data_IF_962195513510
#
_entry.id   IF_962195513510
#
_cell.length_a   1.000
_cell.length_b   1.000
_cell.length_c   1.000
_cell.angle_alpha   90.00
_cell.angle_beta   90.00
_cell.angle_gamma   90.00
#
_symmetry.space_group_name_H-M   'P 1'
#
loop_
_entity.id
_entity.type
_entity.pdbx_description
1 polymer ?
#
# COMPACT_ATOMS: atom_id res chain seq x y z
N UNK A 1 -5.24 27.52 -9.61
CA UNK A 1 -4.19 27.60 -8.35
C UNK A 1 -3.16 26.77 -8.91
N UNK A 2 -2.27 26.89 -8.22
CA UNK A 2 -0.89 26.10 -8.24
C UNK A 2 -1.06 24.96 -7.28
N UNK A 3 -0.89 23.81 -8.10
CA UNK A 3 -0.47 22.77 -7.76
C UNK A 3 0.26 22.18 -6.80
N UNK A 4 0.56 21.38 -5.66
CA UNK A 4 1.26 21.29 -4.10
C UNK A 4 1.57 19.91 -4.09
N UNK A 5 2.46 19.36 -3.60
CA UNK A 5 2.97 18.30 -2.98
C UNK A 5 2.16 17.49 -2.11
N UNK A 6 1.34 16.46 -2.28
CA UNK A 6 0.91 16.05 -0.94
C UNK A 6 1.28 14.61 -0.56
N UNK A 7 1.43 14.37 0.83
CA UNK A 7 2.13 13.41 1.48
C UNK A 7 0.69 12.67 2.07
N UNK A 8 -0.05 13.15 2.81
CA UNK A 8 -1.74 13.59 3.16
C UNK A 8 -2.47 12.62 2.70
N UNK A 9 -3.03 11.51 3.13
CA UNK A 9 -4.20 11.15 1.92
C UNK A 9 -4.17 10.70 1.00
N UNK A 10 -5.03 10.65 0.02
CA UNK A 10 -5.15 10.32 -1.51
C UNK A 10 -4.78 11.48 -2.28
N UNK A 11 -3.90 11.90 -3.56
CA UNK A 11 -3.98 12.79 -3.97
C UNK A 11 -5.10 12.90 -5.50
N UNK A 12 -5.10 14.18 -5.41
CA UNK A 12 -6.31 14.80 -6.55
C UNK A 12 -4.78 15.41 -7.95
N UNK A 13 -5.39 14.91 -9.09
CA UNK A 13 -4.48 15.44 -10.01
C UNK A 13 -4.97 17.02 -10.31
N UNK A 14 -5.43 17.33 -10.19
CA UNK A 14 -6.49 18.75 -9.93
C UNK A 14 -5.75 20.04 -9.86
N UNK A 15 -5.11 19.80 -8.12
CA UNK A 15 -5.03 20.10 -6.91
C UNK A 15 -3.12 19.84 -6.74
N UNK A 16 -2.56 18.76 -6.70
CA UNK A 16 -1.57 17.96 -6.22
C UNK A 16 -0.81 17.59 -7.88
N UNK A 17 0.53 17.53 -7.68
CA UNK A 17 1.35 17.55 -8.61
C UNK A 17 1.35 15.45 -8.57
N UNK A 18 1.56 14.97 -9.61
CA UNK A 18 1.57 13.45 -9.30
C UNK A 18 2.13 12.81 -10.38
N UNK A 19 2.23 12.11 -10.67
CA UNK A 19 3.18 11.11 -11.60
C UNK A 19 1.82 10.64 -12.57
N UNK A 20 1.85 10.38 -14.04
CA UNK A 20 1.05 9.85 -14.96
C UNK A 20 0.45 8.23 -14.14
N UNK A 21 -0.58 8.17 -13.91
CA UNK A 21 -1.31 6.76 -13.72
C UNK A 21 -1.84 6.04 -15.06
N UNK A 22 -1.68 6.86 -16.20
CA UNK A 22 -2.37 5.70 -17.59
C UNK A 22 -1.94 4.42 -17.45
N UNK A 23 -0.90 4.48 -17.62
CA UNK A 23 -0.23 2.80 -18.27
C UNK A 23 -1.10 2.09 -17.18
N UNK A 24 -0.67 2.37 -15.72
CA UNK A 24 -0.66 1.53 -14.69
C UNK A 24 -2.23 0.83 -14.62
N UNK A 25 -3.09 1.85 -15.04
CA UNK A 25 -4.43 2.01 -14.64
C UNK A 25 -4.71 1.13 -15.89
N UNK A 26 -4.35 1.37 -17.11
CA UNK A 26 -4.76 0.57 -18.68
C UNK A 26 -4.28 -1.40 -18.36
N UNK A 27 -3.14 -1.06 -17.59
CA UNK A 27 -2.82 -2.73 -17.06
C UNK A 27 -3.72 -2.99 -16.29
N UNK A 28 -4.18 -2.64 -15.17
CA UNK A 28 -5.38 -2.29 -14.58
C UNK A 28 -6.80 -3.22 -15.32
N UNK A 29 -6.96 -2.70 -15.78
CA UNK A 29 -8.28 -2.45 -16.60
C UNK A 29 -8.36 -3.65 -17.45
N UNK A 30 -7.10 -3.92 -17.96
CA UNK A 30 -7.08 -5.41 -18.51
C UNK A 30 -7.28 -6.79 -17.86
N UNK A 31 -7.01 -6.75 -16.63
CA UNK A 31 -7.09 -7.81 -15.44
C UNK A 31 -8.80 -7.59 -14.96
N UNK A 32 -9.31 -6.64 -14.84
CA UNK A 32 -10.71 -6.32 -15.23
C UNK A 32 -11.61 -7.00 -16.36
N UNK A 33 -10.91 -6.51 -17.26
CA UNK A 33 -11.74 -7.18 -18.60
C UNK A 33 -11.89 -8.31 -18.53
N UNK A 34 -10.67 -8.96 -18.05
CA UNK A 34 -10.11 -10.49 -17.93
C UNK A 34 -11.21 -11.22 -17.18
N UNK A 35 -11.99 -10.62 -16.26
CA UNK A 35 -12.59 -11.04 -14.88
C UNK A 35 -11.40 -11.60 -13.85
N UNK A 36 -10.65 -11.14 -13.34
CA UNK A 36 -9.46 -11.85 -12.54
C UNK A 36 -10.56 -10.86 -11.09
N UNK A 37 -10.00 -11.77 -10.12
CA UNK A 37 -10.18 -10.92 -9.04
C UNK A 37 -8.58 -11.07 -8.36
N UNK A 38 -8.14 -9.75 -7.67
CA UNK A 38 -7.07 -10.38 -7.31
C UNK A 38 -6.79 -8.86 -6.06
N UNK A 39 -5.67 -8.75 -5.69
CA UNK A 39 -5.14 -8.29 -4.40
C UNK A 39 -4.01 -7.38 -4.66
N UNK A 40 -4.10 -6.02 -4.45
CA UNK A 40 -2.77 -5.19 -3.91
C UNK A 40 -2.33 -4.77 -2.98
N UNK A 41 -1.56 -5.51 -2.53
CA UNK A 41 -0.78 -5.75 -1.37
C UNK A 41 0.67 -5.53 -1.57
N UNK A 42 0.65 -3.94 -0.48
CA UNK A 42 1.79 -3.25 -1.18
C UNK A 42 1.86 -2.31 0.37
N UNK A 43 3.12 -1.78 1.28
CA UNK A 43 3.52 -1.37 2.03
C UNK A 43 2.52 -0.17 2.45
N UNK A 44 2.33 0.53 3.85
CA UNK A 44 1.73 1.66 3.79
C UNK A 44 2.18 2.70 2.90
N UNK A 45 1.11 3.57 2.83
CA UNK A 45 2.18 4.71 2.18
C UNK A 45 2.61 4.84 0.56
N UNK A 46 1.87 3.81 0.00
CA UNK A 46 2.55 2.90 -1.56
C UNK A 46 1.75 4.11 -2.55
N UNK A 47 0.77 4.52 -2.12
CA UNK A 47 -0.45 5.27 -3.06
C UNK A 47 -1.05 4.19 -3.36
N UNK A 48 -1.70 3.29 -2.71
CA UNK A 48 -2.99 2.54 -2.93
C UNK A 48 -3.95 3.37 -2.97
N UNK A 49 -4.55 4.10 -2.16
CA UNK A 49 -5.99 4.58 -2.61
C UNK A 49 -5.79 5.47 -3.35
N UNK A 50 -5.15 6.09 -3.32
CA UNK A 50 -4.78 7.14 -4.95
C UNK A 50 -4.65 6.55 -6.08
N UNK A 51 -4.42 5.56 -6.35
CA UNK A 51 -4.22 4.68 -7.47
C UNK A 51 -5.92 3.87 -7.74
N UNK A 52 -6.73 3.24 -6.32
CA UNK A 52 -7.91 2.98 -6.60
C UNK A 52 -8.70 4.02 -6.53
N UNK A 53 -8.70 5.28 -6.33
CA UNK A 53 -9.45 6.14 -6.29
C UNK A 53 -9.70 6.55 -8.23
N UNK A 54 -8.37 6.40 -8.42
CA UNK A 54 -7.90 6.97 -9.92
C UNK A 54 -8.81 5.63 -10.94
N UNK A 55 -8.34 4.58 -10.72
CA UNK A 55 -8.89 3.28 -10.97
C UNK A 55 -10.72 3.52 -11.28
N UNK A 56 -11.20 3.62 -10.25
CA UNK A 56 -12.20 3.93 -10.01
C UNK A 56 -13.03 4.68 -10.96
N UNK A 57 -12.88 5.78 -11.27
CA UNK A 57 -12.86 7.17 -12.31
C UNK A 57 -12.76 6.28 -13.73
N UNK A 58 -11.48 5.45 -13.71
CA UNK A 58 -10.80 5.08 -15.18
C UNK A 58 -12.00 4.07 -15.44
N UNK A 59 -12.35 3.56 -14.59
CA UNK A 59 -13.29 2.39 -15.13
C UNK A 59 -14.93 2.69 -15.34
N UNK A 60 -15.27 4.04 -15.00
CA UNK A 60 -16.97 4.22 -15.17
C UNK A 60 -17.25 4.36 -16.41
N UNK A 61 -16.21 4.53 -17.68
CA UNK A 61 -16.77 4.06 -18.67
C UNK A 61 -17.57 2.95 -19.61
N UNK A 62 -17.18 1.41 -18.51
CA UNK A 62 -17.31 0.51 -19.04
C UNK A 62 -17.90 -0.51 -17.59
N UNK A 63 -17.86 0.41 -16.73
CA UNK A 63 -18.48 -0.69 -15.86
C UNK A 63 -19.04 0.18 -14.67
N UNK A 64 -20.15 -0.32 -13.61
CA UNK A 64 -20.40 -0.29 -12.66
C UNK A 64 -19.34 0.22 -11.34
N UNK A 65 -18.50 1.15 -10.79
CA UNK A 65 -17.68 0.41 -9.32
C UNK A 65 -18.17 0.88 -8.48
N UNK A 66 -18.35 -0.09 -7.47
CA UNK A 66 -18.98 0.02 -6.07
C UNK A 66 -17.42 0.20 -5.59
N UNK A 67 -16.91 1.36 -4.73
CA UNK A 67 -15.47 0.96 -4.28
C UNK A 67 -16.21 1.95 -2.89
N UNK A 68 -15.54 0.74 -1.69
CA UNK A 68 -15.55 1.11 -0.56
C UNK A 68 -14.42 1.10 0.53
N UNK A 69 -14.05 1.59 1.49
CA UNK A 69 -12.92 1.86 2.34
C UNK A 69 -13.46 1.37 3.65
N UNK A 70 -12.91 -0.24 4.25
CA UNK A 70 -13.03 -0.78 5.18
C UNK A 70 -12.39 -0.02 6.80
N UNK A 71 -11.72 1.16 6.35
CA UNK A 71 -11.00 2.22 7.22
C UNK A 71 -12.63 2.62 8.49
N UNK A 72 -13.66 2.61 7.71
CA UNK A 72 -14.55 3.40 8.35
C UNK A 72 -15.37 2.68 8.76
N UNK A 73 -15.54 1.31 8.40
CA UNK A 73 -15.68 -0.08 9.60
C UNK A 73 -15.30 -0.20 10.89
N UNK A 74 -15.85 -0.32 11.89
CA UNK A 74 -15.32 -0.40 13.01
C UNK A 74 -14.88 -1.84 13.76
N UNK A 75 -14.18 -1.81 14.61
CA UNK A 75 -14.00 -3.22 15.11
C UNK A 75 -15.25 -3.97 15.57
N UNK A 76 -16.15 -3.17 16.28
CA UNK A 76 -17.30 -3.76 16.79
C UNK A 76 -18.42 -4.31 15.54
N UNK A 77 -18.05 -3.75 14.57
CA UNK A 77 -19.42 -4.56 13.27
C UNK A 77 -18.56 -5.29 12.56
N UNK A 78 -17.52 -6.08 13.38
CA UNK A 78 -16.97 -7.01 12.70
C UNK A 78 -17.33 -8.55 13.28
N UNK A 79 -17.92 -8.33 14.93
CA UNK A 79 -18.49 -8.74 15.89
C UNK A 79 -19.25 -10.17 15.14
N UNK A 80 -19.74 -9.86 14.75
CA UNK A 80 -20.88 -10.89 13.78
C UNK A 80 -21.17 -10.65 12.72
N UNK A 81 -21.98 -11.44 11.76
CA UNK A 81 -22.74 -11.65 10.96
C UNK A 81 -23.35 -10.21 10.55
N UNK A 82 -23.94 -10.33 11.11
CA UNK A 82 -25.78 -9.41 11.36
C UNK A 82 -24.94 -7.65 11.72
N UNK A 83 -24.25 -7.57 12.21
CA UNK A 83 -23.41 -6.02 12.26
C UNK A 83 -22.54 -5.94 11.43
N UNK A 84 -21.42 -6.87 11.05
CA UNK A 84 -20.96 -6.62 9.39
C UNK A 84 -21.68 -6.62 8.39
N UNK A 85 -22.91 -6.96 8.11
CA UNK A 85 -23.51 -6.99 7.38
C UNK A 85 -24.28 -5.47 7.08
N UNK A 86 -24.97 -4.91 8.22
CA UNK A 86 -25.18 -4.00 8.39
C UNK A 86 -24.32 -2.74 8.40
N UNK A 87 -23.37 -2.81 8.51
CA UNK A 87 -21.82 -1.87 8.14
C UNK A 87 -21.67 -1.66 6.93
N UNK A 88 -21.42 -2.99 6.16
CA UNK A 88 -21.40 -2.98 5.04
C UNK A 88 -22.53 -2.56 4.24
N UNK A 89 -23.50 -2.69 4.28
CA UNK A 89 -25.04 -2.26 3.27
C UNK A 89 -24.74 -0.95 3.64
N UNK A 90 -24.74 -0.18 4.68
CA UNK A 90 -23.99 1.25 4.93
C UNK A 90 -22.93 1.93 4.30
N UNK A 91 -21.99 1.34 3.97
CA UNK A 91 -21.43 1.83 3.52
C UNK A 91 -21.28 1.92 1.76
N UNK A 92 -22.07 0.82 1.31
CA UNK A 92 -23.03 0.85 -0.16
C UNK A 92 -23.66 2.19 -0.57
N UNK A 93 -24.16 2.15 0.57
CA UNK A 93 -25.57 3.09 0.56
C UNK A 93 -25.04 4.88 0.66
N UNK A 94 -24.05 4.73 1.53
CA UNK A 94 -22.77 6.24 1.53
C UNK A 94 -22.07 6.22 0.06
N UNK A 95 -21.39 5.52 -0.30
CA UNK A 95 -20.80 5.59 -1.26
C UNK A 95 -21.20 5.50 -3.04
N UNK A 96 -22.05 4.75 -2.79
CA UNK A 96 -23.29 4.77 -3.99
C UNK A 96 -24.08 5.69 -4.34
N UNK A 97 -24.42 6.49 -5.08
CA UNK A 97 -25.47 7.38 -4.97
C UNK A 97 -26.58 6.84 -6.46
N UNK A 98 -25.79 6.07 -7.26
CA UNK A 98 -26.71 5.36 -8.43
C UNK A 98 -26.93 4.19 -8.36
N UNK A 99 -28.16 3.76 -7.19
CA UNK A 99 -28.21 2.35 -6.83
C UNK A 99 -29.80 2.37 -7.40
N UNK A 100 -29.95 1.38 -7.72
CA UNK A 100 -31.42 1.24 -7.96
C UNK A 100 -32.40 0.87 -6.97
N UNK A 101 -33.65 1.02 -7.27
CA UNK A 101 -34.91 1.37 -5.47
C UNK A 101 -34.99 -0.02 -5.31
N UNK A 102 -35.12 -0.95 -6.02
CA UNK A 102 -35.18 -2.06 -5.32
C UNK A 102 -33.67 -2.69 -4.52
N UNK A 103 -32.66 -2.37 -5.02
CA UNK A 103 -31.63 -2.77 -4.11
C UNK A 103 -31.50 -1.74 -3.15
N UNK A 104 -31.92 -0.47 -3.29
CA UNK A 104 -31.42 0.69 -2.16
C UNK A 104 -32.29 0.24 -1.06
N UNK A 105 -33.57 0.05 -1.94
CA UNK A 105 -34.23 -0.46 -0.02
C UNK A 105 -34.40 -1.55 0.46
N UNK A 106 -33.59 -2.68 -0.11
CA UNK A 106 -33.37 -3.98 0.60
C UNK A 106 -31.66 -3.70 1.44
N UNK A 107 -30.90 -2.80 0.56
CA UNK A 107 -29.83 -2.13 1.75
C UNK A 107 -29.81 -1.35 2.91
N UNK A 108 -31.12 -0.63 2.85
CA UNK A 108 -31.54 -0.34 3.93
C UNK A 108 -32.01 -0.82 4.79
N UNK A 109 -33.24 -1.62 4.66
CA UNK A 109 -33.34 -2.85 5.37
C UNK A 109 -32.28 -3.43 6.34
N UNK A 110 -31.21 -3.98 5.57
CA UNK A 110 -29.97 -4.43 5.91
C UNK A 110 -29.33 -3.69 7.05
N UNK A 111 -28.96 -2.32 6.30
CA UNK A 111 -28.45 -1.89 7.53
C UNK A 111 -29.01 -0.82 8.86
N UNK A 112 -30.66 -0.91 8.71
CA UNK A 112 -31.35 -0.74 10.16
C UNK A 112 -30.96 -1.45 11.02
N UNK A 113 -30.53 -2.95 10.98
CA UNK A 113 -30.08 -3.95 11.93
C UNK A 113 -31.28 -4.34 12.49
N UNK A 114 -32.75 -4.01 12.33
CA UNK A 114 -33.59 -4.58 13.23
C UNK A 114 -34.61 -5.72 12.85
N UNK A 115 -34.51 -5.77 12.21
CA UNK A 115 -34.53 -7.29 11.12
C UNK A 115 -34.55 -8.94 11.28
N UNK A 116 -34.98 -9.34 11.53
CA UNK A 116 -34.61 -11.30 12.36
C UNK A 116 -34.12 -11.95 10.66
N UNK A 117 -33.62 -11.06 9.77
CA UNK A 117 -32.87 -11.72 9.03
C UNK A 117 -31.48 -11.28 8.19
N UNK A 118 -30.61 -10.61 8.63
CA UNK A 118 -29.76 -9.66 8.96
C UNK A 118 -28.78 -11.08 8.58
N UNK A 119 -28.24 -11.33 7.39
CA UNK A 119 -27.27 -12.40 6.80
C UNK A 119 -26.50 -12.26 5.53
N UNK A 120 -25.30 -12.66 5.74
CA UNK A 120 -24.31 -12.58 4.64
C UNK A 120 -24.77 -13.43 3.36
N UNK A 121 -26.29 -14.33 3.21
CA UNK A 121 -26.83 -14.75 2.34
C UNK A 121 -27.62 -13.97 1.58
N UNK A 122 -28.30 -13.27 2.43
CA UNK A 122 -29.11 -12.24 2.00
C UNK A 122 -28.31 -10.54 1.28
N UNK A 123 -27.30 -10.31 2.19
CA UNK A 123 -26.44 -9.69 1.30
C UNK A 123 -26.28 -9.68 0.00
N UNK A 124 -25.79 -10.83 -0.62
CA UNK A 124 -24.94 -11.30 -1.61
C UNK A 124 -26.22 -11.70 -2.61
N UNK A 125 -27.31 -11.83 -1.96
CA UNK A 125 -28.82 -12.14 -2.94
C UNK A 125 -28.99 -10.96 -3.51
N UNK A 126 -28.89 -10.23 -2.87
CA UNK A 126 -28.96 -8.05 -3.41
C UNK A 126 -28.21 -7.96 -4.22
N UNK A 127 -27.25 -8.40 -3.71
CA UNK A 127 -25.13 -7.97 -4.41
C UNK A 127 -25.45 -8.50 -5.89
N UNK A 128 -26.45 -9.83 -6.15
CA UNK A 128 -26.11 -10.60 -7.09
C UNK A 128 -27.34 -10.01 -7.95
N UNK A 129 -28.06 -9.80 -7.06
CA UNK A 129 -29.46 -8.90 -8.07
C UNK A 129 -29.39 -8.13 -8.53
N UNK A 130 -28.05 -7.20 -8.20
CA UNK A 130 -27.81 -5.52 -8.12
C UNK A 130 -27.31 -6.11 -9.76
N UNK A 131 -25.97 -7.31 -9.57
CA UNK A 131 -25.16 -7.55 -11.30
C UNK A 131 -26.07 -7.93 -12.18
N UNK A 132 -27.13 -8.82 -12.31
CA UNK A 132 -28.28 -8.93 -13.00
C UNK A 132 -28.90 -8.05 -13.58
N UNK A 133 -29.23 -6.92 -12.96
CA UNK A 133 -30.28 -5.98 -13.22
C UNK A 133 -29.23 -4.38 -14.10
N UNK A 134 -27.89 -4.51 -13.62
CA UNK A 134 -27.01 -3.54 -14.25
C UNK A 134 -26.43 -3.67 -15.58
N UNK A 135 -26.86 -2.46 -16.17
CA UNK A 135 -26.36 -2.30 -17.56
C UNK A 135 -25.14 -2.49 -17.67
N UNK A 136 -24.22 -1.99 -17.02
CA UNK A 136 -22.73 -2.06 -16.71
C UNK A 136 -22.34 -3.43 -15.81
N UNK A 137 -21.12 -3.95 -16.22
CA UNK A 137 -20.88 -5.13 -15.31
C UNK A 137 -20.37 -4.33 -14.03
N UNK A 138 -20.80 -5.02 -12.96
CA UNK A 138 -20.32 -4.02 -11.38
C UNK A 138 -18.80 -4.79 -11.13
N UNK A 139 -17.83 -3.98 -10.43
CA UNK A 139 -16.53 -4.28 -10.11
C UNK A 139 -16.72 -3.93 -8.43
N UNK A 140 -16.41 -4.41 -7.37
CA UNK A 140 -16.03 -4.82 -6.35
C UNK A 140 -14.47 -3.65 -5.83
N UNK A 141 -14.58 -2.75 -5.20
CA UNK A 141 -13.37 -2.20 -4.72
C UNK A 141 -13.38 -2.01 -3.29
N UNK A 142 -12.39 -2.38 -2.40
CA UNK A 142 -12.29 -2.71 -0.86
C UNK A 142 -11.15 -2.52 -0.21
N UNK A 143 -10.80 -1.17 -0.51
CA UNK A 143 -9.38 -0.61 0.33
C UNK A 143 -9.16 -0.92 1.80
N UNK A 144 -8.00 -1.01 2.15
CA UNK A 144 -7.89 -1.51 3.95
C UNK A 144 -8.24 -2.41 4.29
N UNK A 145 -8.17 -3.81 3.94
CA UNK A 145 -9.05 -4.60 3.97
C UNK A 145 -8.24 -5.56 5.48
N UNK A 146 -7.14 -4.61 5.81
CA UNK A 146 -6.16 -4.86 6.99
C UNK A 146 -6.99 -5.01 8.28
N UNK A 147 -7.88 -4.09 8.41
CA UNK A 147 -8.77 -3.74 9.44
C UNK A 147 -9.63 -4.91 9.96
N UNK A 148 -9.97 -6.02 8.90
CA UNK A 148 -10.99 -7.11 8.52
C UNK A 148 -10.48 -8.49 8.62
N UNK A 149 -8.59 -8.22 8.50
CA UNK A 149 -8.62 -9.85 8.52
C UNK A 149 -8.41 -10.75 9.49
N UNK A 150 -8.58 -10.30 10.94
CA UNK A 150 -8.50 -10.84 12.09
C UNK A 150 -9.72 -11.84 12.43
N UNK A 151 -11.07 -11.23 11.64
CA UNK A 151 -12.60 -11.36 12.36
C UNK A 151 -13.20 -12.65 11.25
N UNK A 152 -13.65 -13.20 12.23
CA UNK A 152 -14.29 -14.45 11.44
C UNK A 152 -14.83 -14.63 10.19
N UNK A 153 -15.82 -13.59 10.29
CA UNK A 153 -16.94 -12.46 9.16
C UNK A 153 -16.48 -12.26 8.06
N UNK A 154 -15.16 -11.88 8.46
CA UNK A 154 -15.00 -11.29 7.15
C UNK A 154 -13.84 -12.41 6.38
N UNK A 155 -13.91 -13.59 6.82
CA UNK A 155 -13.15 -14.92 6.01
C UNK A 155 -14.71 -15.64 5.72
N UNK A 156 -16.06 -15.39 6.21
CA UNK A 156 -17.01 -15.75 5.55
C UNK A 156 -17.58 -15.23 4.02
N UNK A 157 -17.44 -13.99 4.40
CA UNK A 157 -17.46 -12.78 3.62
C UNK A 157 -16.40 -12.91 2.11
N UNK A 158 -15.68 -13.53 2.22
CA UNK A 158 -14.51 -13.77 1.44
C UNK A 158 -14.82 -15.47 0.66
N UNK A 159 -15.42 -16.29 1.64
CA UNK A 159 -15.73 -17.33 0.78
C UNK A 159 -16.59 -17.41 -0.22
N UNK A 160 -17.62 -16.49 0.84
CA UNK A 160 -18.90 -16.31 -0.02
C UNK A 160 -18.95 -15.41 -1.34
N UNK A 161 -17.76 -14.67 -1.94
CA UNK A 161 -17.46 -14.13 -2.66
C UNK A 161 -16.77 -15.26 -3.62
N UNK A 162 -15.71 -15.73 -3.35
CA UNK A 162 -15.02 -17.00 -4.07
C UNK A 162 -16.28 -18.23 -4.85
N UNK A 163 -17.28 -18.52 -4.04
CA UNK A 163 -18.14 -19.27 -4.07
C UNK A 163 -19.12 -18.47 -5.44
N UNK A 164 -19.44 -17.62 -5.23
CA UNK A 164 -19.98 -16.63 -7.28
C UNK A 164 -18.86 -16.52 -7.57
N UNK A 165 -17.85 -15.81 -7.64
CA UNK A 165 -16.89 -16.19 -8.76
C UNK A 165 -16.43 -17.41 -9.35
N UNK A 166 -16.69 -18.76 -8.84
CA UNK A 166 -16.32 -20.02 -9.28
C UNK A 166 -17.66 -20.21 -10.06
N UNK A 167 -18.84 -19.95 -9.95
CA UNK A 167 -19.85 -19.88 -10.75
C UNK A 167 -20.34 -18.90 -11.45
N UNK A 168 -19.39 -18.35 -12.07
CA UNK A 168 -19.44 -16.61 -12.76
C UNK A 168 -20.18 -17.00 -14.25
N UNK A 169 -19.57 -17.99 -14.65
CA UNK A 169 -19.96 -18.96 -15.80
C UNK A 169 -21.66 -18.90 -16.22
N UNK A 170 -21.99 -19.21 -14.89
CA UNK A 170 -23.48 -19.73 -14.69
C UNK A 170 -24.34 -18.78 -14.25
N UNK A 171 -24.01 -18.05 -13.60
CA UNK A 171 -24.95 -16.80 -13.11
C UNK A 171 -24.16 -15.35 -13.26
N UNK A 172 -24.87 -14.32 -13.21
CA UNK A 172 -24.29 -13.08 -12.65
C UNK A 172 -23.76 -13.01 -11.42
N UNK A 173 -22.18 -11.97 -11.71
CA UNK A 173 -21.48 -11.97 -10.09
C UNK A 173 -20.86 -10.71 -10.48
N UNK A 174 -19.84 -10.27 -9.59
CA UNK A 174 -18.94 -9.43 -9.73
C UNK A 174 -18.35 -9.36 -10.83
N UNK A 175 -18.08 -8.62 -11.98
CA UNK A 175 -17.37 -8.90 -13.31
C UNK A 175 -14.95 -9.16 -12.33
N UNK A 176 -15.10 -8.20 -11.14
CA UNK A 176 -14.04 -7.95 -10.63
C UNK A 176 -14.39 -7.77 -9.18
N UNK A 177 -13.09 -8.37 -8.20
CA UNK A 177 -13.14 -7.97 -6.79
C UNK A 177 -11.65 -7.53 -6.94
N UNK A 178 -11.49 -6.31 -6.11
CA UNK A 178 -10.03 -5.64 -6.20
C UNK A 178 -9.92 -5.47 -4.65
N UNK A 179 -8.97 -6.22 -3.94
CA UNK A 179 -8.80 -6.10 -2.20
C UNK A 179 -7.52 -5.23 -2.14
N UNK A 180 -7.85 -4.57 -1.11
CA UNK A 180 -6.28 -3.77 -1.05
C UNK A 180 -5.88 -3.45 0.30
N UNK A 181 -4.59 -3.75 0.44
CA UNK A 181 -4.29 -3.92 2.56
C UNK A 181 -3.03 -3.95 2.05
N UNK A 182 -1.81 -4.33 3.60
CA UNK A 182 -0.81 -4.25 3.48
C UNK A 182 -0.89 -5.76 3.61
N UNK A 183 -1.44 -6.75 4.34
CA UNK A 183 -1.56 -7.80 4.57
C UNK A 183 -1.57 -8.36 3.44
N UNK A 184 -1.07 -10.00 3.38
CA UNK A 184 -1.78 -11.21 2.23
C UNK A 184 -3.10 -11.39 2.64
N UNK A 185 -4.52 -11.30 1.98
CA UNK A 185 -5.48 -11.80 2.27
C UNK A 185 -5.74 -13.57 2.31
N UNK A 186 -4.80 -13.69 1.16
CA UNK A 186 -4.91 -15.49 1.64
C UNK A 186 -3.78 -15.83 2.57
N UNK A 187 -3.36 -15.01 3.52
CA UNK A 187 -2.87 -15.40 4.65
C UNK A 187 -3.98 -15.57 6.15
N UNK A 188 -5.33 -15.21 5.95
CA UNK A 188 -6.37 -14.36 7.05
C UNK A 188 -6.14 -16.00 7.93
N UNK A 189 -6.30 -16.66 7.56
CA UNK A 189 -6.82 -17.84 8.36
C UNK A 189 -5.80 -18.00 9.09
N UNK A 190 -4.65 -18.27 9.25
CA UNK A 190 -3.25 -18.73 9.57
C UNK A 190 -2.86 -17.35 10.96
N UNK A 191 -3.93 -16.63 11.33
CA UNK A 191 -3.59 -15.48 12.11
C UNK A 191 -5.38 -15.88 12.94
N UNK A 192 -6.28 -16.42 12.54
CA UNK A 192 -7.59 -16.26 13.37
C UNK A 192 -7.37 -18.10 14.16
N UNK A 193 -6.80 -18.76 13.79
CA UNK A 193 -6.88 -20.34 13.89
C UNK A 193 -5.17 -20.68 13.97
N UNK A 194 -4.46 -20.10 15.12
CA UNK A 194 -2.88 -20.87 14.58
C UNK A 194 -2.59 -22.37 14.70
N UNK A 195 -3.41 -23.25 15.58
CA UNK A 195 -3.39 -24.33 16.41
C UNK A 195 -4.30 -25.56 14.98
N UNK A 196 -4.75 -24.77 14.08
CA UNK A 196 -5.66 -25.96 12.91
C UNK A 196 -4.55 -25.68 12.25
N UNK A 197 -3.32 -26.27 12.05
CA UNK A 197 -1.69 -26.20 10.78
C UNK A 197 -2.67 -27.26 9.85
N UNK A 198 -3.63 -27.63 9.15
CA UNK A 198 -3.64 -29.12 8.56
C UNK A 198 -4.90 -28.68 7.26
N UNK A 199 -5.04 -27.74 7.46
CA UNK A 199 -6.25 -26.50 5.98
C UNK A 199 -6.01 -25.92 5.71
N UNK A 200 -4.83 -25.01 5.36
CA UNK A 200 -4.21 -23.83 4.71
C UNK A 200 -4.78 -23.65 3.38
N UNK A 201 -6.54 -23.61 3.22
CA UNK A 201 -6.42 -23.11 1.97
C UNK A 201 -7.61 -21.74 2.08
N UNK A 202 -6.79 -21.00 1.84
CA UNK A 202 -7.48 -19.35 1.96
C UNK A 202 -8.49 -19.12 0.96
N UNK A 203 -9.20 -18.73 1.50
CA UNK A 203 -10.77 -18.54 1.03
C UNK A 203 -11.00 -17.50 -0.64
N UNK A 204 -9.31 -17.27 -0.36
CA UNK A 204 -9.11 -15.87 -1.61
C UNK A 204 -8.10 -16.71 -2.43
N UNK A 205 -8.04 -17.94 -2.69
CA UNK A 205 -6.83 -18.88 -3.54
C UNK A 205 -7.12 -18.55 -5.25
N UNK A 206 -8.27 -17.70 -5.64
CA UNK A 206 -8.74 -17.35 -6.65
C UNK A 206 -7.65 -15.94 -7.26
N UNK A 207 -7.62 -15.47 -6.17
CA UNK A 207 -6.69 -14.15 -6.77
C UNK A 207 -5.62 -14.30 -7.86
N UNK A 208 -5.45 -13.44 -8.62
CA UNK A 208 -4.29 -13.31 -9.39
C UNK A 208 -3.17 -12.44 -8.97
N UNK A 209 -1.96 -12.72 -9.11
CA UNK A 209 -1.02 -12.28 -9.06
C UNK A 209 -0.71 -10.57 -9.43
N UNK A 210 -0.96 -9.51 -8.63
CA UNK A 210 -0.76 -8.40 -9.37
C UNK A 210 0.53 -7.99 -9.12
N UNK A 211 1.15 -7.90 -10.61
CA UNK A 211 2.38 -7.89 -10.59
C UNK A 211 2.78 -6.47 -11.45
N UNK A 212 1.98 -5.50 -11.44
CA UNK A 212 1.99 -4.06 -11.74
C UNK A 212 3.11 -3.33 -10.60
N UNK A 213 4.21 -2.80 -11.23
CA UNK A 213 5.08 -1.92 -10.47
C UNK A 213 4.48 -0.42 -9.60
N UNK A 214 4.45 -0.17 -8.46
CA UNK A 214 4.13 0.62 -8.23
C UNK A 214 4.87 1.79 -7.47
N UNK A 215 6.53 1.34 -7.80
CA UNK A 215 7.27 2.60 -7.60
C UNK A 215 7.16 3.29 -8.86
N UNK A 216 7.67 4.60 -8.35
CA UNK A 216 8.17 5.70 -9.91
C UNK A 216 8.92 5.50 -10.29
N UNK A 217 9.39 5.41 -11.46
CA UNK A 217 10.42 5.51 -12.52
C UNK A 217 11.36 6.58 -12.18
N UNK A 218 12.19 7.22 -12.74
CA UNK A 218 12.56 8.17 -12.99
C UNK A 218 12.01 9.13 -13.92
N UNK A 219 11.32 8.26 -14.96
CA UNK A 219 10.55 9.21 -16.13
C UNK A 219 9.18 9.59 -15.05
N UNK A 220 8.55 8.50 -14.59
CA UNK A 220 7.24 9.04 -13.46
C UNK A 220 8.11 10.27 -12.55
N UNK A 221 8.64 9.98 -12.27
CA UNK A 221 9.38 11.63 -11.07
C UNK A 221 9.73 12.77 -11.97
N UNK A 222 10.47 12.42 -13.07
CA UNK A 222 10.54 13.98 -14.32
C UNK A 222 9.17 14.33 -14.47
N UNK A 223 8.26 13.32 -15.12
CA UNK A 223 6.87 14.10 -15.77
C UNK A 223 6.29 14.85 -14.23
N UNK A 224 6.35 14.64 -12.77
CA UNK A 224 5.69 15.05 -12.13
C UNK A 224 6.97 16.40 -11.73
N UNK A 225 7.74 16.32 -11.73
CA UNK A 225 8.81 17.78 -12.17
C UNK A 225 8.34 19.08 -12.94
N UNK A 226 8.35 17.86 -14.41
CA UNK A 226 7.67 18.82 -15.03
C UNK A 226 6.76 19.90 -15.58
N UNK A 227 5.85 19.24 -14.44
CA UNK A 227 4.08 19.58 -14.09
C UNK A 227 4.75 21.13 -12.81
N UNK A 228 5.86 20.78 -12.05
CA UNK A 228 6.28 22.14 -11.45
C UNK A 228 7.27 23.10 -11.92
N UNK A 229 7.77 22.55 -12.62
CA UNK A 229 8.64 23.47 -13.68
C UNK A 229 7.65 24.40 -14.72
N UNK A 230 6.78 23.92 -15.22
CA UNK A 230 5.71 24.33 -15.91
C UNK A 230 4.84 25.60 -15.03
N UNK A 231 4.73 25.21 -13.77
CA UNK A 231 4.05 26.60 -12.84
C UNK A 231 4.89 27.68 -12.33
N UNK A 232 6.17 27.11 -12.33
CA UNK A 232 7.31 28.18 -11.48
C UNK A 232 8.09 28.48 -12.55
N UNK A 233 8.64 28.22 -13.34
CA UNK A 233 9.77 28.31 -14.47
C UNK A 233 11.21 28.16 -14.27
N UNK A 234 11.71 27.23 -13.02
CA UNK A 234 12.02 27.56 -11.83
C UNK A 234 13.81 27.53 -12.37
N UNK A 235 13.79 26.89 -13.93
CA UNK A 235 15.12 26.66 -14.72
C UNK A 235 16.16 25.25 -14.00
N UNK A 236 15.38 24.49 -13.28
CA UNK A 236 16.11 23.37 -12.81
C UNK A 236 16.27 22.41 -13.66
N UNK A 237 17.12 21.20 -13.67
CA UNK A 237 17.57 20.27 -14.36
C UNK A 237 17.23 19.23 -13.81
N UNK A 238 15.71 18.90 -14.74
CA UNK A 238 14.12 18.05 -14.08
C UNK A 238 15.17 16.91 -13.76
N UNK A 239 15.68 16.06 -15.02
CA UNK A 239 16.29 14.78 -14.95
C UNK A 239 17.21 14.71 -13.98
N UNK A 240 18.34 15.45 -13.66
CA UNK A 240 18.92 14.97 -13.13
C UNK A 240 18.77 15.21 -11.43
N UNK A 241 17.17 16.20 -11.21
CA UNK A 241 16.84 15.85 -9.44
C UNK A 241 15.86 15.06 -9.29
N UNK A 242 15.31 14.67 -11.02
CA UNK A 242 14.63 13.10 -10.88
C UNK A 242 15.68 12.03 -10.10
N UNK A 243 17.06 11.94 -11.19
CA UNK A 243 17.68 10.68 -10.54
C UNK A 243 18.16 10.86 -9.48
N UNK A 244 18.26 12.28 -8.44
CA UNK A 244 19.17 12.35 -7.38
C UNK A 244 17.94 11.85 -6.32
N UNK A 245 16.63 11.78 -6.31
CA UNK A 245 15.41 11.60 -5.59
C UNK A 245 15.45 10.13 -6.14
N UNK A 246 15.22 9.80 -6.85
CA UNK A 246 15.38 8.31 -7.29
C UNK A 246 16.62 7.36 -6.81
N UNK A 247 17.41 8.03 -6.83
CA UNK A 247 18.93 7.38 -5.80
C UNK A 247 18.74 6.79 -4.42
N UNK A 248 17.75 7.70 -3.87
CA UNK A 248 17.69 7.79 -1.98
C UNK A 248 16.18 7.00 -2.13
N UNK A 249 15.43 7.13 -2.81
CA UNK A 249 13.74 6.69 -2.56
C UNK A 249 13.95 5.34 -3.54
N UNK A 250 14.25 4.81 -4.17
CA UNK A 250 14.08 4.02 -5.15
C UNK A 250 12.71 4.13 -5.83
N UNK A 251 12.30 5.01 -5.64
CA UNK A 251 11.06 5.35 -6.38
C UNK A 251 9.78 4.82 -5.34
N UNK A 252 9.91 5.14 -4.18
CA UNK A 252 9.23 4.84 -2.88
C UNK A 252 7.90 5.71 -2.88
N UNK A 253 6.93 5.88 -2.99
CA UNK A 253 6.03 7.08 -3.80
C UNK A 253 5.80 8.21 -2.60
N UNK A 254 5.94 7.52 -1.17
CA UNK A 254 5.30 8.82 -0.30
C UNK A 254 6.90 9.82 0.15
N UNK A 255 8.33 8.64 -0.42
CA UNK A 255 9.54 9.29 0.14
C UNK A 255 9.90 10.42 -1.21
N UNK A 256 9.61 9.71 -2.45
CA UNK A 256 9.39 10.33 -3.39
C UNK A 256 8.77 12.29 -3.13
N UNK A 257 7.14 11.97 -2.83
CA UNK A 257 6.12 13.15 -2.87
C UNK A 257 7.08 14.02 -1.34
N UNK A 258 7.72 13.56 -0.03
CA UNK A 258 8.20 13.62 1.01
C UNK A 258 9.19 14.81 1.06
N UNK A 259 10.11 14.06 0.30
CA UNK A 259 11.54 15.11 -0.64
C UNK A 259 11.22 16.30 -1.41
N UNK A 260 10.12 16.10 -2.34
CA UNK A 260 9.39 17.18 -3.13
C UNK A 260 8.86 18.43 -2.17
N UNK A 261 7.90 17.87 -1.55
CA UNK A 261 7.24 18.60 -0.21
C UNK A 261 8.69 19.34 0.45
N UNK A 262 9.20 19.19 0.86
CA UNK A 262 10.18 19.55 1.96
C UNK A 262 11.21 20.45 1.37
N UNK A 263 11.58 19.99 0.02
CA UNK A 263 12.26 21.00 -0.72
C UNK A 263 11.42 22.11 -1.24
N UNK A 264 10.11 22.34 -1.77
CA UNK A 264 9.12 23.22 -2.44
C UNK A 264 9.39 24.05 -1.25
N UNK A 265 8.39 23.68 -0.12
CA UNK A 265 8.20 24.20 1.53
C UNK A 265 9.34 24.88 1.93
N UNK A 266 10.23 23.82 2.27
CA UNK A 266 10.90 24.06 3.86
C UNK A 266 12.35 24.85 3.09
N UNK A 267 12.82 23.86 2.06
CA UNK A 267 14.16 24.54 1.55
C UNK A 267 14.08 25.99 0.27
N UNK A 268 13.19 25.98 -0.07
CA UNK A 268 12.70 27.03 -1.16
C UNK A 268 11.65 28.43 -0.95
N UNK A 269 10.88 27.54 -0.17
CA UNK A 269 10.26 28.68 0.18
C UNK A 269 9.34 29.48 -0.73
N UNK A 270 9.44 30.39 -0.66
CA UNK A 270 8.62 31.42 -1.06
C UNK A 270 9.61 31.87 -2.87
N UNK A 271 10.39 31.32 -2.34
CA UNK A 271 11.84 31.95 -3.50
C UNK A 271 11.65 31.03 -4.98
N UNK A 272 10.98 29.79 -4.30
CA UNK A 272 11.04 29.37 -5.90
C UNK A 272 11.89 28.95 -6.94
N UNK A 273 13.43 29.13 -6.57
CA UNK A 273 14.49 29.24 -7.48
C UNK A 273 14.94 27.49 -8.07
N UNK A 274 15.47 27.29 -8.52
CA UNK A 274 16.06 25.81 -9.13
C UNK A 274 16.45 25.40 -8.03
N UNK A 275 16.15 23.88 -8.24
CA UNK A 275 16.31 22.86 -7.16
C UNK A 275 17.50 22.39 -7.36
N UNK A 276 18.54 21.90 -6.72
CA UNK A 276 19.90 21.42 -6.55
C UNK A 276 19.67 20.21 -6.03
N UNK A 277 21.08 19.95 -6.61
CA UNK A 277 21.45 18.21 -5.77
C UNK A 277 21.62 18.38 -4.25
N UNK A 278 21.89 19.91 -3.93
CA UNK A 278 22.72 19.83 -2.17
C UNK A 278 20.83 20.06 -1.75
N UNK A 279 19.94 20.95 -2.37
CA UNK A 279 18.71 20.95 -2.01
C UNK A 279 17.84 19.77 -1.23
N UNK A 280 18.33 18.14 -2.43
CA UNK A 280 17.65 17.07 -2.59
C UNK A 280 18.48 16.45 -1.37
N UNK A 281 19.96 16.60 -0.98
CA UNK A 281 20.97 15.95 0.00
C UNK A 281 19.98 16.68 1.35
N UNK A 282 19.77 17.91 1.57
CA UNK A 282 19.06 18.87 2.72
C UNK A 282 18.09 18.22 2.98
N UNK A 283 16.94 17.73 2.23
CA UNK A 283 15.47 17.35 1.93
C UNK A 283 16.11 16.01 3.14
N UNK A 284 16.90 15.16 2.01
CA UNK A 284 16.94 13.50 2.88
C UNK A 284 17.58 13.75 4.28
N UNK A 285 18.06 14.55 4.62
CA UNK A 285 19.04 14.83 6.22
C UNK A 285 17.47 15.48 6.82
N UNK A 286 16.70 15.93 5.89
CA UNK A 286 15.79 16.78 7.04
C UNK A 286 14.71 15.74 7.64
N UNK A 287 14.07 14.87 6.42
CA UNK A 287 13.78 13.57 6.55
C UNK A 287 14.36 12.65 7.31
N UNK A 288 15.28 12.24 7.33
CA UNK A 288 15.81 11.20 8.22
C UNK A 288 16.05 11.55 9.66
N UNK A 289 15.86 12.94 10.00
CA UNK A 289 15.64 13.65 11.55
C UNK A 289 14.33 13.78 12.05
N UNK A 290 13.58 13.19 11.07
CA UNK A 290 11.78 13.82 11.38
C UNK A 290 11.54 12.75 12.03
N UNK A 291 10.48 12.87 12.52
CA UNK A 291 9.57 11.88 13.60
C UNK A 291 8.41 11.87 12.75
N UNK A 292 8.51 10.72 11.62
CA UNK A 292 7.57 10.36 10.53
C UNK A 292 6.58 9.07 10.66
N UNK A 293 5.40 9.29 10.32
CA UNK A 293 4.33 7.94 10.59
C UNK A 293 4.83 6.77 9.44
N UNK A 294 5.89 6.81 8.55
CA UNK A 294 6.10 5.82 8.01
C UNK A 294 7.19 4.59 8.87
N UNK A 295 8.55 6.26 9.27
CA UNK A 295 9.52 5.30 10.16
C UNK A 295 9.01 4.54 11.42
N UNK A 296 8.24 5.73 12.19
CA UNK A 296 7.50 4.84 13.13
C UNK A 296 6.67 3.39 12.77
N UNK A 297 5.94 3.14 11.97
CA UNK A 297 4.87 1.92 11.64
C UNK A 297 6.16 1.14 10.81
N UNK A 298 7.43 1.45 10.42
CA UNK A 298 8.24 0.40 10.20
C UNK A 298 9.21 -0.05 11.24
N UNK A 299 9.57 0.71 12.56
CA UNK A 299 10.34 0.19 13.47
C UNK A 299 9.14 -0.47 14.84
N UNK A 300 8.30 0.42 14.71
CA UNK A 300 7.43 -1.18 14.85
C UNK A 300 6.86 -2.18 14.49
N UNK A 301 7.04 -2.44 13.43
CA UNK A 301 7.15 -3.91 12.49
C UNK A 301 8.23 -4.50 13.17
N UNK A 302 9.78 -3.91 12.88
CA UNK A 302 10.59 -4.86 13.60
C UNK A 302 10.55 -5.19 15.26
N UNK A 303 9.86 -4.24 15.70
CA UNK A 303 9.97 -5.03 17.15
C UNK A 303 8.62 -6.24 17.64
N UNK A 304 7.78 -6.30 16.21
CA UNK A 304 6.68 -7.05 16.91
C UNK A 304 6.82 -8.41 15.78
N UNK A 305 8.13 -8.04 14.69
CA UNK A 305 8.27 -9.19 13.99
C UNK A 305 9.74 -9.96 14.25
N UNK A 306 10.71 -10.68 15.19
CA UNK A 306 12.09 -10.63 15.60
C UNK A 306 12.39 -11.72 14.52
N UNK A 307 11.98 -12.35 13.32
CA UNK A 307 12.39 -12.49 12.31
C UNK A 307 12.59 -11.74 11.00
N UNK A 308 11.97 -10.68 10.95
CA UNK A 308 12.09 -9.43 9.75
C UNK A 308 13.55 -8.49 10.52
N UNK A 309 13.49 -8.48 11.65
CA UNK A 309 14.25 -7.38 12.27
C UNK A 309 15.90 -8.47 12.37
N UNK A 310 15.79 -9.82 12.70
CA UNK A 310 16.65 -10.43 12.15
C UNK A 310 17.31 -10.89 10.80
N UNK A 311 16.60 -10.69 9.92
CA UNK A 311 16.76 -10.22 8.26
C UNK A 311 17.55 -9.48 8.32
N UNK A 312 16.64 -7.74 8.15
CA UNK A 312 17.66 -6.67 8.33
C UNK A 312 19.02 -6.76 8.86
N UNK A 313 19.40 -7.06 10.26
CA UNK A 313 20.69 -7.26 10.63
C UNK A 313 21.51 -8.00 10.09
N UNK A 314 20.89 -9.19 9.22
CA UNK A 314 22.22 -9.84 8.60
C UNK A 314 22.42 -9.26 7.01
N UNK A 315 21.36 -8.08 6.59
CA UNK A 315 21.68 -7.70 5.34
C UNK A 315 22.44 -6.55 5.52
N UNK A 316 22.74 -5.66 6.52
CA UNK A 316 22.89 -4.35 7.01
C UNK A 316 24.45 -4.51 7.74
N UNK A 317 24.50 -5.38 9.05
CA UNK A 317 25.69 -5.67 9.53
C UNK A 317 26.54 -6.48 8.75
N UNK A 318 25.98 -7.64 8.76
CA UNK A 318 26.60 -8.96 7.85
C UNK A 318 27.10 -8.52 6.60
N UNK A 319 26.27 -7.97 5.97
CA UNK A 319 26.49 -8.24 4.61
C UNK A 319 26.29 -9.21 3.68
N UNK A 320 25.55 -9.95 4.52
CA UNK A 320 25.16 -11.48 3.82
C UNK A 320 24.36 -11.47 2.41
N UNK A 321 24.57 -12.28 1.06
CA UNK A 321 24.02 -12.17 -0.02
C UNK A 321 23.08 -13.14 0.16
N UNK A 322 21.67 -12.71 0.09
CA UNK A 322 20.65 -13.55 0.89
C UNK A 322 19.85 -13.76 -0.62
N UNK A 323 19.56 -14.79 -0.83
CA UNK A 323 18.66 -15.65 -1.82
C UNK A 323 17.48 -15.47 -1.43
N UNK A 324 16.63 -14.91 -2.55
CA UNK A 324 14.99 -15.06 -2.42
C UNK A 324 14.42 -15.96 -2.67
N UNK A 325 13.67 -16.19 -1.14
CA UNK A 325 12.79 -17.60 -1.18
C UNK A 325 11.44 -16.96 -0.41
N UNK A 326 10.37 -17.43 -1.45
CA UNK A 326 9.15 -17.10 -0.53
C UNK A 326 8.38 -17.79 -0.24
N UNK A 327 8.90 -18.84 0.36
CA UNK A 327 8.91 -19.48 1.61
C UNK A 327 9.24 -19.61 2.90
N UNK A 328 10.06 -18.31 2.83
CA UNK A 328 11.22 -18.10 4.13
C UNK A 328 10.12 -16.94 5.05
N UNK A 329 9.05 -16.92 5.83
CA UNK A 329 8.55 -15.82 6.55
C UNK A 329 9.02 -15.04 6.50
N UNK A 330 10.15 -15.09 7.31
CA UNK A 330 11.30 -13.26 7.44
C UNK A 330 11.12 -12.65 6.12
N UNK A 331 11.36 -13.37 4.83
CA UNK A 331 12.00 -12.32 3.72
C UNK A 331 9.88 -12.44 3.46
N UNK A 332 9.08 -13.02 3.38
CA UNK A 332 7.95 -12.82 2.91
C UNK A 332 7.37 -11.51 3.56
N UNK A 333 7.10 -11.13 5.02
CA UNK A 333 7.18 -10.21 6.00
C UNK A 333 7.55 -9.02 5.78
N UNK A 334 9.33 -8.76 5.40
CA UNK A 334 10.29 -7.71 5.48
C UNK A 334 9.62 -7.47 3.97
N UNK A 335 9.13 -7.79 2.84
CA UNK A 335 8.47 -7.73 1.10
C UNK A 335 7.42 -7.11 1.71
N UNK A 336 6.41 -7.73 2.33
CA UNK A 336 5.20 -7.70 2.62
C UNK A 336 5.02 -5.57 3.23
N UNK A 337 5.92 -5.77 4.18
CA UNK A 337 6.25 -4.27 4.93
C UNK A 337 6.61 -3.09 4.52
N UNK A 338 7.66 -3.47 2.79
CA UNK A 338 8.31 -2.95 2.26
C UNK A 338 9.76 -2.35 2.84
N UNK A 339 10.44 -3.34 3.43
CA UNK A 339 11.67 -3.31 4.24
C UNK A 339 12.53 -3.78 2.91
N UNK A 340 12.28 -4.73 2.36
CA UNK A 340 13.18 -5.01 1.07
C UNK A 340 12.69 -5.02 -0.02
N UNK A 341 13.69 -5.15 -1.09
CA UNK A 341 13.01 -5.19 -2.59
C UNK A 341 14.13 -6.56 -2.83
N UNK A 342 13.47 -7.44 -4.02
CA UNK A 342 14.39 -8.33 -4.57
C UNK A 342 15.20 -7.84 -5.77
N UNK A 343 15.95 -7.70 -6.11
CA UNK A 343 16.77 -7.70 -7.42
C UNK A 343 17.69 -8.97 -7.98
N UNK A 344 17.80 -9.24 -9.00
CA UNK A 344 18.62 -11.11 -9.85
C UNK A 344 18.45 -11.70 -8.46
N UNK A 345 17.40 -11.96 -7.99
CA UNK A 345 16.76 -13.11 -7.06
C UNK A 345 17.56 -13.05 -5.76
N UNK A 346 18.35 -11.97 -5.49
CA UNK A 346 18.75 -11.74 -3.84
C UNK A 346 18.14 -10.48 -3.19
N UNK A 347 17.78 -10.41 -2.28
CA UNK A 347 17.30 -9.57 -1.33
C UNK A 347 18.66 -8.23 -0.48
N UNK A 348 17.86 -7.21 -0.95
CA UNK A 348 18.18 -5.56 -0.64
C UNK A 348 17.38 -4.87 0.02
N UNK A 349 17.71 -4.19 1.06
CA UNK A 349 16.94 -3.27 1.22
C UNK A 349 16.23 -2.30 0.40
N UNK A 350 15.23 -1.67 0.85
CA UNK A 350 14.25 -1.35 -0.37
C UNK A 350 14.52 0.24 -1.28
N UNK A 351 15.23 0.87 -0.12
CA UNK A 351 15.91 2.03 -0.37
C UNK A 351 17.14 2.94 0.67
N UNK A 352 17.98 3.99 0.33
CA UNK A 352 19.43 4.35 0.62
C UNK A 352 18.34 5.08 2.05
N UNK A 353 17.24 5.38 2.12
CA UNK A 353 16.78 6.48 3.63
C UNK A 353 16.40 5.61 4.16
N UNK A 354 15.78 4.42 3.86
CA UNK A 354 15.27 3.03 4.76
C UNK A 354 16.49 2.71 5.28
N UNK A 355 17.80 2.37 4.70
CA UNK A 355 18.70 1.89 4.61
C UNK A 355 19.58 2.90 6.06
N UNK A 356 19.84 4.20 5.99
CA UNK A 356 20.12 4.57 6.85
C UNK A 356 19.38 4.66 8.17
N UNK A 357 18.39 4.66 7.89
CA UNK A 357 16.84 5.35 9.49
C UNK A 357 17.51 3.83 10.11
N UNK A 358 17.49 2.49 9.42
CA UNK A 358 17.66 1.19 9.99
C UNK A 358 19.32 0.89 10.91
N UNK A 359 19.70 1.30 10.21
CA UNK A 359 21.47 1.56 10.42
C UNK A 359 21.34 2.60 12.54
N UNK A 360 20.85 3.66 12.04
CA UNK A 360 20.51 4.73 13.11
C UNK A 360 19.79 3.61 14.65
N UNK A 361 18.68 3.52 14.03
CA UNK A 361 17.93 2.55 14.49
C UNK A 361 18.68 1.41 15.53
N UNK A 362 19.35 0.55 14.84
CA UNK A 362 20.44 -0.41 15.89
C UNK A 362 21.53 -0.02 16.47
N UNK A 363 21.99 0.85 16.11
CA UNK A 363 23.36 1.44 16.85
C UNK A 363 22.82 2.37 17.97
N UNK A 364 21.51 3.00 17.97
CA UNK A 364 20.74 3.31 18.84
C UNK A 364 20.06 2.82 19.81
N UNK A 365 20.16 1.55 19.86
CA UNK A 365 19.38 0.39 20.92
C UNK A 365 20.00 0.66 22.38
N UNK A 366 18.82 0.65 23.25
CA UNK A 366 19.28 0.45 24.33
C UNK A 366 19.91 -0.12 25.08
N UNK A 367 19.72 -1.34 24.81
CA UNK A 367 20.78 -2.75 24.69
C UNK A 367 21.93 -2.74 24.75
N UNK A 368 22.83 -2.98 25.96
CA UNK A 368 24.23 -2.43 25.86
C UNK A 368 24.70 -3.97 24.93
N UNK A 369 24.74 -4.86 25.49
CA UNK A 369 24.93 -6.14 24.69
C UNK A 369 24.53 -5.96 23.02
N UNK A 370 23.37 -5.55 22.51
CA UNK A 370 22.84 -5.59 21.39
C UNK A 370 24.07 -4.41 20.38
N UNK A 371 24.05 -3.19 21.51
CA UNK A 371 24.88 -2.05 20.65
C UNK A 371 25.85 -2.58 20.37
N UNK A 372 26.93 -3.43 21.13
CA UNK A 372 28.38 -4.08 20.91
C UNK A 372 28.14 -5.43 19.71
N UNK A 373 27.40 -5.71 19.67
CA UNK A 373 26.69 -6.98 18.36
C UNK A 373 26.47 -6.28 17.33
N UNK A 374 26.08 -4.90 17.32
CA UNK A 374 25.78 -4.14 15.98
C UNK A 374 27.05 -3.17 15.72
N UNK A 375 27.80 -2.73 16.84
CA UNK A 375 29.03 -2.25 15.96
C UNK A 375 29.47 -3.40 16.08
N UNK A 376 30.10 -4.03 16.08
CA UNK A 376 31.14 -4.86 15.83
C UNK A 376 30.82 -5.54 14.41
N UNK A 377 29.17 -5.94 14.05
CA UNK A 377 28.79 -6.23 12.93
C UNK A 377 28.79 -5.35 11.97
N UNK A 378 28.93 -3.73 12.48
CA UNK A 378 29.09 -2.64 11.65
C UNK A 378 30.61 -2.44 11.43
N UNK A 379 31.46 -2.60 12.08
CA UNK A 379 33.06 -2.71 11.94
C UNK A 379 33.28 -3.31 10.63
N UNK A 380 32.80 -4.87 11.06
CA UNK A 380 33.17 -5.87 9.74
C UNK A 380 33.03 -5.13 8.11
N UNK A 381 31.89 -4.54 8.56
CA UNK A 381 31.04 -3.61 7.06
C UNK A 381 31.71 -2.42 6.66
N UNK A 382 32.44 -1.77 7.80
CA UNK A 382 33.11 -0.50 7.73
C UNK A 382 33.11 0.50 6.56
N UNK A 383 32.26 0.75 5.82
CA UNK A 383 32.92 1.83 4.60
C UNK A 383 31.54 2.86 5.42
N UNK A 384 30.97 3.04 6.47
CA UNK A 384 30.63 4.10 6.65
C UNK A 384 30.09 4.35 8.06
N UNK A 385 30.81 3.48 9.29
CA UNK A 385 30.95 3.91 10.34
C UNK A 385 32.32 4.29 11.02
N UNK A 386 31.99 5.32 11.41
CA UNK A 386 33.33 6.34 12.17
C UNK A 386 33.24 5.98 13.58
N UNK A 387 34.34 5.28 14.32
CA UNK A 387 33.83 5.59 15.78
C UNK A 387 32.88 5.05 16.54
N UNK A 388 31.89 4.41 15.97
CA UNK A 388 30.89 4.19 16.79
C UNK A 388 29.43 4.46 16.38
N UNK A 389 29.66 5.43 15.42
CA UNK A 389 28.66 6.28 14.53
C UNK A 389 28.54 6.48 13.28
N UNK A 390 27.50 6.45 12.78
CA UNK A 390 26.85 6.30 11.60
C UNK A 390 27.85 7.41 10.58
N UNK A 391 28.54 7.37 9.70
CA UNK A 391 29.27 8.42 8.76
C UNK A 391 28.20 8.98 7.63
N UNK A 392 26.82 9.87 8.06
CA UNK A 392 26.22 10.24 7.55
C UNK A 392 26.09 11.08 6.14
N UNK A 393 28.02 11.49 6.01
CA UNK A 393 28.31 12.12 4.87
C UNK A 393 28.31 11.20 4.41
N UNK A 394 28.89 10.15 4.34
CA UNK A 394 29.67 9.11 3.18
C UNK A 394 28.61 8.17 2.54
N UNK A 395 27.36 7.86 3.14
CA UNK A 395 26.36 7.35 2.87
C UNK A 395 25.83 8.40 1.93
N UNK A 396 25.95 9.84 1.86
CA UNK A 396 25.04 10.76 1.07
C UNK A 396 25.75 11.08 -0.19
N UNK A 397 26.96 10.81 0.34
CA UNK A 397 28.15 10.89 -1.05
C UNK A 397 28.23 9.96 -2.32
#
# INVERSE_FOLDING_TARGET
>A
MKKVFNVNGSCNPQIHYMIDLSERLSEIKKMVDAGECFTINRARQYGKTTLLAALAEYLKSDYKVISLDFQTISYGDFENEEKFVAAFSNEILISEYDIPEDIRSTLLHLADGKERNVTLSVLFRTLLQWCRISEKPLVLIIDEVDTATNNQVFVDFLAQLRAYYLRRMQMPTFRSVILAGVYDVRNVKSKIRPEENHKMNSPWNIAAKFKIDMNFSVDDISGMLNEYEQDYQTGMDVVEIAEMIYSYTSGYPYLVSCLCKMIDEDIKGESKTAWSKQDVLTAVKMLLNDKNPLFESLIGKLNEYPGVKNLIYRLLFRGENIGYNPDDSGIDMAEMFGFIKVRNGNVYIANRIFETRLYNMFLMSTDEQEKDVYREGARLKNQFIHDGALDMWRILE
#
